data_IF_937304010023
#
_entry.id   IF_937304010023
#
_cell.length_a   1.000
_cell.length_b   1.000
_cell.length_c   1.000
_cell.angle_alpha   90.00
_cell.angle_beta   90.00
_cell.angle_gamma   90.00
#
_symmetry.space_group_name_H-M   'P 1'
#
loop_
_entity.id
_entity.type
_entity.pdbx_description
1 polymer ?
#
# COMPACT_ATOMS: atom_id res chain seq x y z
N UNK A 1 -10.04 6.51 15.07
CA UNK A 1 -8.73 6.57 14.96
C UNK A 1 -7.68 5.21 14.67
N UNK A 2 -7.69 5.02 13.97
CA UNK A 2 -7.24 3.78 13.74
C UNK A 2 -5.96 3.91 13.39
N UNK A 3 -4.74 3.51 14.88
CA UNK A 3 -3.65 3.62 14.90
C UNK A 3 -2.94 2.96 13.86
N UNK A 4 -1.88 3.08 12.52
CA UNK A 4 -1.33 2.33 11.42
C UNK A 4 -0.46 0.96 12.16
N UNK A 5 0.12 1.33 13.72
CA UNK A 5 0.86 0.47 14.36
C UNK A 5 0.22 -0.07 15.51
N UNK A 6 0.46 -1.37 16.19
CA UNK A 6 0.28 -1.98 17.38
C UNK A 6 0.79 -0.96 18.55
N UNK A 7 0.13 -0.78 19.35
CA UNK A 7 0.22 -0.08 20.56
C UNK A 7 0.64 -0.55 21.76
N UNK A 8 1.05 -1.75 21.75
CA UNK A 8 1.90 -2.66 22.54
C UNK A 8 2.38 -3.89 22.01
N UNK A 9 3.09 -4.93 23.02
CA UNK A 9 3.48 -6.07 22.20
C UNK A 9 2.03 -6.60 22.45
N UNK A 10 1.75 -7.73 20.99
CA UNK A 10 0.46 -8.51 21.14
C UNK A 10 0.93 -9.75 20.47
N UNK A 11 1.71 -10.39 21.58
CA UNK A 11 2.12 -12.09 21.49
C UNK A 11 0.68 -13.02 21.59
N UNK A 12 -0.48 -12.73 20.96
CA UNK A 12 -1.99 -13.11 21.58
C UNK A 12 -2.22 -13.41 19.77
N UNK A 13 -1.77 -12.43 18.94
CA UNK A 13 -1.86 -12.69 17.60
C UNK A 13 -1.18 -13.11 16.82
N UNK A 14 -1.44 -13.76 15.66
CA UNK A 14 -1.12 -14.77 14.87
C UNK A 14 -1.44 -13.92 13.53
N UNK A 15 -0.63 -13.92 12.64
CA UNK A 15 -0.96 -13.47 11.13
C UNK A 15 -0.48 -13.90 9.87
N UNK A 16 -1.40 -14.69 9.24
CA UNK A 16 -0.87 -15.05 7.77
C UNK A 16 -1.00 -14.11 6.83
N UNK A 17 0.00 -13.54 6.37
CA UNK A 17 0.35 -12.69 5.62
C UNK A 17 0.89 -12.48 3.89
N UNK A 18 -0.04 -12.24 2.47
CA UNK A 18 0.45 -12.28 1.44
C UNK A 18 1.02 -11.39 0.82
N UNK A 19 2.48 -11.04 0.83
CA UNK A 19 2.75 -10.20 -0.43
C UNK A 19 2.99 -10.60 -1.98
N UNK A 20 3.01 -9.59 -2.32
CA UNK A 20 3.03 -9.55 -3.74
C UNK A 20 4.23 -9.08 -4.47
N UNK A 21 5.07 -9.41 -5.34
CA UNK A 21 6.12 -8.89 -5.92
C UNK A 21 6.10 -9.22 -7.74
N UNK A 22 7.25 -8.38 -7.68
CA UNK A 22 7.45 -8.85 -9.59
C UNK A 22 9.05 -9.18 -9.24
N UNK A 23 9.29 -10.11 -10.45
CA UNK A 23 10.30 -10.45 -11.03
C UNK A 23 11.19 -10.16 -10.45
N UNK A 24 11.99 -9.02 -10.70
CA UNK A 24 12.72 -8.00 -9.97
C UNK A 24 12.92 -7.41 -8.66
N UNK A 25 12.61 -8.04 -8.31
CA UNK A 25 12.19 -7.68 -6.50
C UNK A 25 13.17 -7.85 -5.60
N UNK A 26 13.97 -8.80 -6.21
CA UNK A 26 15.37 -9.36 -5.65
C UNK A 26 16.49 -8.34 -6.03
N UNK A 27 16.96 -8.20 -4.58
CA UNK A 27 18.48 -7.61 -5.15
C UNK A 27 19.65 -8.39 -4.51
N UNK A 28 20.46 -8.19 -5.60
CA UNK A 28 21.89 -8.43 -5.22
C UNK A 28 22.79 -8.15 -4.20
N UNK A 29 22.82 -8.93 -3.17
CA UNK A 29 23.63 -8.09 -2.29
C UNK A 29 24.97 -9.15 -2.44
N UNK A 30 25.81 -8.62 -1.62
CA UNK A 30 27.18 -9.23 -0.67
C UNK A 30 27.12 -9.49 0.07
N UNK A 31 27.20 -10.89 0.91
CA UNK A 31 27.39 -11.45 2.40
C UNK A 31 28.68 -11.65 2.55
N UNK A 32 29.59 -11.70 3.98
CA UNK A 32 30.86 -12.66 3.92
C UNK A 32 30.53 -13.51 4.69
N UNK A 33 30.61 -14.56 4.00
CA UNK A 33 30.66 -15.86 4.75
C UNK A 33 31.98 -16.66 5.45
N UNK A 34 32.55 -17.51 6.45
CA UNK A 34 33.71 -17.77 6.58
C UNK A 34 33.99 -16.34 7.36
N UNK A 35 34.94 -16.73 8.11
CA UNK A 35 36.12 -15.96 9.26
C UNK A 35 37.25 -16.64 9.78
N UNK A 36 37.35 -16.20 11.16
CA UNK A 36 38.61 -16.38 11.86
C UNK A 36 37.62 -16.79 13.44
N UNK A 37 37.74 -17.14 13.51
CA UNK A 37 37.27 -17.37 15.45
C UNK A 37 38.75 -17.62 16.43
N UNK A 38 38.49 -16.46 17.88
CA UNK A 38 39.17 -17.02 18.64
C UNK A 38 38.76 -18.26 19.82
N UNK A 39 39.11 -19.56 19.86
CA UNK A 39 38.76 -20.11 21.37
C UNK A 39 40.00 -20.53 22.02
N UNK A 40 39.35 -20.24 23.49
CA UNK A 40 40.53 -20.13 24.05
C UNK A 40 40.39 -22.18 24.73
N UNK A 41 39.69 -22.58 24.29
CA UNK A 41 39.84 -24.19 24.39
C UNK A 41 40.94 -25.10 23.58
N UNK A 42 41.05 -24.66 22.35
CA UNK A 42 41.73 -25.00 21.22
C UNK A 42 43.36 -24.63 21.35
N UNK A 43 44.28 -25.65 21.66
CA UNK A 43 45.58 -25.48 21.14
C UNK A 43 45.76 -23.94 20.14
N UNK A 44 46.97 -22.64 21.16
CA UNK A 44 46.94 -21.59 20.54
C UNK A 44 45.63 -20.34 20.30
N UNK A 45 44.74 -20.98 20.92
CA UNK A 45 43.52 -20.33 20.95
C UNK A 45 43.13 -19.95 19.24
N UNK A 46 43.33 -20.81 18.53
CA UNK A 46 42.95 -20.16 17.36
C UNK A 46 41.79 -21.76 16.43
N UNK A 47 40.20 -21.39 16.30
CA UNK A 47 39.32 -21.98 15.60
C UNK A 47 39.12 -21.21 14.23
N UNK A 48 38.83 -22.12 13.13
CA UNK A 48 38.23 -21.59 12.12
C UNK A 48 37.46 -22.45 10.93
N UNK A 49 36.41 -22.19 10.78
CA UNK A 49 35.24 -22.69 10.61
C UNK A 49 35.28 -22.76 9.28
N UNK A 50 35.68 -21.67 9.08
CA UNK A 50 36.02 -21.21 7.43
C UNK A 50 37.34 -19.98 7.75
N UNK A 51 38.79 -20.61 6.73
CA UNK A 51 39.87 -20.18 7.44
C UNK A 51 39.54 -18.28 7.00
N UNK A 52 38.81 -18.25 5.59
CA UNK A 52 38.80 -17.26 5.33
C UNK A 52 37.83 -16.88 5.21
N UNK A 53 37.56 -15.32 5.49
CA UNK A 53 36.33 -14.59 4.63
C UNK A 53 36.49 -14.21 3.79
N UNK A 54 35.04 -14.72 2.98
CA UNK A 54 34.75 -14.87 1.72
C UNK A 54 33.56 -13.96 0.95
N UNK A 55 33.47 -13.51 0.13
CA UNK A 55 32.06 -12.47 -0.48
C UNK A 55 31.36 -13.47 -0.75
N UNK A 56 30.11 -13.76 -1.02
CA UNK A 56 29.05 -14.26 -1.21
C UNK A 56 28.52 -13.40 -2.25
N UNK A 57 27.57 -13.29 -3.59
CA UNK A 57 26.92 -12.69 -4.00
C UNK A 57 25.86 -13.59 -3.94
N UNK A 58 24.24 -13.26 -3.31
CA UNK A 58 22.77 -13.43 -2.74
C UNK A 58 21.87 -12.94 -3.36
N UNK A 59 21.04 -13.10 -4.05
CA UNK A 59 19.68 -12.66 -4.14
C UNK A 59 18.57 -12.71 -3.27
N UNK A 60 18.62 -11.34 -2.55
CA UNK A 60 17.77 -11.66 -1.31
C UNK A 60 16.09 -10.55 -1.72
N UNK A 61 15.32 -10.82 -1.40
CA UNK A 61 14.27 -10.27 -0.97
C UNK A 61 13.97 -10.30 0.57
N UNK A 62 13.28 -9.01 1.11
CA UNK A 62 13.42 -8.56 1.99
C UNK A 62 11.30 -8.51 2.51
N UNK A 63 10.97 -9.56 3.11
CA UNK A 63 9.20 -9.28 3.53
C UNK A 63 9.13 -8.11 4.39
N UNK A 64 8.01 -7.65 4.21
CA UNK A 64 7.80 -6.32 5.00
C UNK A 64 8.08 -6.45 7.08
N UNK A 65 8.38 -7.75 7.23
CA UNK A 65 8.07 -8.07 9.02
C UNK A 65 9.62 -8.57 9.29
N UNK A 66 10.15 -8.51 10.41
CA UNK A 66 11.26 -9.69 10.68
C UNK A 66 10.10 -10.77 11.66
N UNK A 67 11.11 -11.18 12.27
CA UNK A 67 11.02 -12.10 13.49
C UNK A 67 9.81 -13.08 13.19
N UNK A 68 9.65 -13.20 12.28
CA UNK A 68 8.36 -14.41 11.40
C UNK A 68 8.73 -15.61 12.31
N UNK A 69 7.86 -16.43 12.00
CA UNK A 69 7.58 -17.72 12.50
C UNK A 69 7.57 -18.76 11.93
N UNK A 70 8.85 -19.61 12.37
CA UNK A 70 9.24 -20.68 11.89
C UNK A 70 8.22 -21.80 10.95
N UNK A 71 7.25 -21.46 12.48
CA UNK A 71 5.93 -23.23 12.77
C UNK A 71 4.76 -22.38 11.78
N UNK A 72 4.45 -23.64 11.49
CA UNK A 72 3.05 -23.07 10.58
C UNK A 72 2.18 -22.55 11.04
N UNK A 73 0.90 -21.79 10.62
CA UNK A 73 -0.17 -21.07 11.02
C UNK A 73 -1.15 -22.21 11.63
N UNK A 74 -1.35 -21.93 12.60
CA UNK A 74 -2.04 -22.59 13.56
C UNK A 74 -3.59 -23.05 13.21
N UNK A 75 -3.96 -22.38 12.43
CA UNK A 75 -5.57 -22.35 12.18
C UNK A 75 -5.90 -23.75 10.91
N UNK A 76 -7.12 -24.46 11.42
CA UNK A 76 -7.45 -25.83 10.31
C UNK A 76 -7.39 -24.96 9.02
N UNK A 77 -7.64 -25.57 7.97
CA UNK A 77 -7.64 -24.67 6.85
C UNK A 77 -6.63 -24.11 6.06
N UNK A 78 -5.37 -23.70 6.74
CA UNK A 78 -4.35 -23.39 6.24
C UNK A 78 -3.34 -24.14 5.33
N UNK A 79 -2.30 -23.76 4.33
CA UNK A 79 -1.47 -24.59 3.65
C UNK A 79 -0.41 -25.16 4.72
N UNK A 80 -0.31 -25.36 6.22
CA UNK A 80 0.39 -26.31 6.96
C UNK A 80 2.13 -25.93 7.06
N UNK A 81 2.21 -24.95 6.69
CA UNK A 81 3.60 -24.37 6.10
C UNK A 81 3.77 -23.10 7.01
N UNK A 82 4.93 -23.02 7.11
CA UNK A 82 5.25 -21.41 7.94
C UNK A 82 6.02 -20.18 6.73
N UNK A 83 5.88 -20.49 5.73
CA UNK A 83 5.87 -19.60 4.08
C UNK A 83 6.19 -20.86 2.99
N UNK A 84 5.05 -20.11 1.90
CA UNK A 84 5.08 -20.75 0.81
C UNK A 84 5.22 -19.46 -0.28
N UNK A 85 6.08 -19.85 -1.56
CA UNK A 85 5.86 -18.74 -2.52
C UNK A 85 5.69 -19.30 -3.96
N UNK A 86 4.63 -18.53 -4.62
CA UNK A 86 3.92 -18.92 -5.66
C UNK A 86 4.45 -18.04 -7.10
N UNK A 87 4.95 -18.98 -7.87
CA UNK A 87 5.66 -18.30 -8.84
C UNK A 87 4.51 -18.13 -10.26
N UNK A 88 4.15 -16.96 -10.88
CA UNK A 88 3.00 -17.15 -11.87
C UNK A 88 4.08 -16.47 -12.94
N UNK A 89 3.80 -17.20 -14.35
CA UNK A 89 3.95 -16.54 -15.15
C UNK A 89 3.52 -17.65 -16.50
N UNK A 90 3.53 -16.69 -17.63
CA UNK A 90 2.83 -17.28 -19.08
C UNK A 90 4.09 -18.39 -19.74
N UNK A 91 3.21 -19.67 -19.35
CA UNK A 91 4.38 -20.87 -20.02
C UNK A 91 4.59 -20.37 -21.61
N UNK A 92 5.60 -19.91 -22.25
CA UNK A 92 6.11 -19.65 -23.73
C UNK A 92 5.52 -20.97 -24.53
N UNK A 93 5.32 -21.83 -24.14
CA UNK A 93 5.35 -23.56 -24.95
C UNK A 93 3.51 -23.30 -25.28
N UNK A 94 2.75 -23.26 -23.96
CA UNK A 94 1.31 -23.47 -24.11
C UNK A 94 0.55 -22.09 -24.16
N UNK A 95 1.19 -21.29 -23.66
CA UNK A 95 0.60 -20.22 -23.85
C UNK A 95 -0.49 -19.62 -22.82
N UNK A 96 -0.32 -20.63 -21.46
CA UNK A 96 -1.74 -20.68 -20.54
C UNK A 96 -0.47 -20.03 -19.12
N UNK A 97 -1.23 -19.32 -18.63
CA UNK A 97 -0.33 -19.17 -17.20
C UNK A 97 -0.28 -20.32 -16.33
N UNK A 98 0.89 -20.17 -15.45
CA UNK A 98 1.36 -21.21 -14.70
C UNK A 98 1.35 -21.18 -13.68
N UNK A 99 1.52 -21.67 -12.70
CA UNK A 99 1.82 -21.62 -11.43
C UNK A 99 2.68 -22.33 -10.89
N UNK A 100 4.14 -22.33 -10.22
CA UNK A 100 4.29 -23.39 -9.49
C UNK A 100 4.65 -22.64 -8.35
N UNK A 101 4.85 -23.56 -6.87
CA UNK A 101 4.70 -22.99 -5.60
C UNK A 101 5.69 -23.81 -4.91
N UNK A 102 6.49 -23.30 -3.88
CA UNK A 102 7.88 -23.70 -3.18
C UNK A 102 7.60 -23.65 -1.74
N UNK A 103 7.46 -24.19 -0.55
CA UNK A 103 6.84 -24.40 -0.13
C UNK A 103 8.26 -24.72 1.18
N UNK A 104 8.25 -24.56 2.39
CA UNK A 104 8.75 -25.21 3.64
C UNK A 104 8.24 -26.59 4.49
N UNK A 105 8.71 -27.05 4.79
CA UNK A 105 7.64 -28.47 5.47
C UNK A 105 6.23 -28.47 5.75
N UNK A 106 5.72 -29.29 5.62
CA UNK A 106 4.18 -29.25 5.92
C UNK A 106 3.19 -28.74 4.85
N UNK A 107 3.82 -27.80 3.93
CA UNK A 107 2.86 -27.52 2.94
C UNK A 107 1.53 -28.64 2.23
N UNK A 108 0.30 -28.42 1.74
CA UNK A 108 -0.69 -28.84 2.08
C UNK A 108 -1.63 -28.10 0.85
N UNK A 109 -0.75 -27.36 0.16
CA UNK A 109 -2.43 -26.41 -0.63
C UNK A 109 -1.98 -26.85 -2.37
N UNK A 110 -2.74 -26.52 -2.82
CA UNK A 110 -2.91 -26.41 -4.10
C UNK A 110 -2.35 -25.51 -4.93
N UNK A 111 -1.79 -25.58 -5.84
CA UNK A 111 -0.98 -26.60 -6.71
C UNK A 111 0.15 -27.24 -5.73
N UNK A 112 0.70 -28.55 -5.85
CA UNK A 112 1.48 -29.13 -4.89
C UNK A 112 2.95 -28.28 -5.30
N UNK A 113 3.48 -28.48 -3.68
CA UNK A 113 5.04 -27.70 -3.73
C UNK A 113 5.63 -28.42 -5.01
N UNK A 114 6.49 -27.45 -5.68
CA UNK A 114 7.29 -27.93 -6.78
C UNK A 114 8.51 -28.43 -5.84
N UNK A 115 8.73 -27.40 -4.75
CA UNK A 115 10.54 -27.54 -4.54
C UNK A 115 10.46 -27.43 -2.72
N UNK A 116 11.29 -27.69 -2.06
CA UNK A 116 11.49 -27.21 -0.65
C UNK A 116 12.12 -25.64 -0.78
N UNK A 117 11.10 -25.19 -0.02
CA UNK A 117 12.19 -23.76 1.24
C UNK A 117 13.07 -24.25 2.36
N UNK A 118 14.03 -23.67 2.88
CA UNK A 118 15.12 -24.25 3.25
C UNK A 118 15.01 -23.33 4.41
N UNK A 119 14.23 -23.53 5.66
CA UNK A 119 14.07 -22.60 7.33
C UNK A 119 15.71 -22.76 7.71
N UNK A 120 15.86 -21.25 7.59
CA UNK A 120 16.99 -21.43 8.98
C UNK A 120 17.01 -19.49 9.65
N UNK A 121 17.70 -19.70 10.76
CA UNK A 121 18.07 -18.67 11.53
C UNK A 121 19.11 -17.55 10.91
N UNK A 122 19.37 -16.55 10.95
CA UNK A 122 20.07 -14.92 10.48
C UNK A 122 21.80 -15.91 11.36
N UNK A 123 21.35 -16.46 12.54
CA UNK A 123 22.85 -16.72 13.07
C UNK A 123 23.04 -18.01 13.36
N UNK A 124 22.63 -18.43 12.34
CA UNK A 124 23.26 -19.93 11.82
C UNK A 124 24.74 -20.26 10.67
N UNK A 125 25.72 -20.94 11.13
CA UNK A 125 26.69 -20.52 10.22
C UNK A 125 26.53 -21.05 8.68
N UNK A 126 25.63 -21.07 8.45
CA UNK A 126 25.03 -21.49 6.76
C UNK A 126 23.81 -20.42 6.70
N UNK A 127 23.55 -19.80 7.56
CA UNK A 127 22.49 -19.03 7.28
C UNK A 127 22.02 -18.15 5.43
N UNK A 128 23.54 -17.71 4.74
CA UNK A 128 23.79 -17.39 4.00
C UNK A 128 24.60 -18.28 2.83
N UNK A 129 24.74 -19.61 2.57
CA UNK A 129 25.64 -20.82 2.58
C UNK A 129 24.09 -20.68 1.14
N UNK A 130 23.50 -20.45 0.20
CA UNK A 130 22.57 -20.68 -0.77
C UNK A 130 22.71 -21.40 -1.78
N UNK A 131 22.48 -22.53 -2.31
CA UNK A 131 22.42 -23.48 -3.66
C UNK A 131 22.02 -22.71 -4.35
N UNK A 132 22.73 -23.15 -5.80
CA UNK A 132 21.79 -22.40 -7.00
C UNK A 132 21.11 -22.72 -7.62
N UNK A 133 20.06 -23.45 -6.86
CA UNK A 133 18.89 -24.08 -7.38
C UNK A 133 17.85 -23.77 -5.97
N UNK A 134 18.51 -23.11 -5.24
CA UNK A 134 18.12 -23.43 -3.24
C UNK A 134 17.23 -22.08 -2.95
N UNK A 135 16.27 -22.19 -2.30
CA UNK A 135 15.29 -21.06 -2.06
C UNK A 135 15.67 -20.98 -0.20
N UNK A 136 16.09 -20.11 0.88
CA UNK A 136 16.61 -20.31 1.56
C UNK A 136 15.71 -19.04 2.52
N UNK A 137 15.07 -19.54 3.63
CA UNK A 137 14.12 -18.32 4.13
C UNK A 137 14.63 -18.22 5.48
N UNK A 138 15.27 -17.05 6.09
CA UNK A 138 15.80 -16.53 7.60
C UNK A 138 14.27 -16.04 7.86
N UNK A 139 13.73 -16.46 8.49
CA UNK A 139 12.58 -16.59 9.39
C UNK A 139 12.65 -15.23 10.29
N UNK A 140 13.86 -14.84 11.18
CA UNK A 140 14.43 -13.99 12.24
C UNK A 140 14.22 -12.76 11.34
N UNK A 141 15.01 -12.63 10.32
CA UNK A 141 15.09 -11.23 9.65
C UNK A 141 14.10 -11.00 8.73
N UNK A 142 13.20 -12.21 8.34
CA UNK A 142 12.30 -12.01 7.36
C UNK A 142 12.88 -12.01 5.53
N UNK A 143 14.17 -12.60 5.58
CA UNK A 143 14.52 -12.71 4.61
C UNK A 143 14.25 -13.73 3.66
N UNK A 144 13.98 -13.84 2.44
CA UNK A 144 14.48 -14.99 1.15
C UNK A 144 15.51 -14.80 0.26
N UNK A 145 16.06 -15.71 0.48
CA UNK A 145 17.57 -15.59 -0.22
C UNK A 145 17.15 -16.91 -1.65
N UNK A 146 17.70 -16.46 -2.54
CA UNK A 146 17.76 -17.37 -3.71
C UNK A 146 18.81 -17.60 -4.53
N UNK A 147 19.27 -18.78 -4.86
CA UNK A 147 20.44 -19.58 -5.46
C UNK A 147 20.38 -18.53 -7.05
N UNK A 148 21.54 -17.88 -7.41
CA UNK A 148 21.95 -18.00 -8.79
C UNK A 148 21.26 -18.55 -9.95
N UNK A 149 21.27 -19.96 -9.93
CA UNK A 149 20.78 -20.44 -11.60
C UNK A 149 18.84 -20.53 -10.84
N UNK A 150 18.20 -20.68 -10.02
CA UNK A 150 17.08 -20.31 -9.54
C UNK A 150 16.39 -18.93 -10.03
N UNK A 151 17.28 -17.94 -9.52
CA UNK A 151 16.94 -16.41 -9.93
C UNK A 151 16.89 -16.36 -10.98
N UNK A 152 17.70 -17.07 -12.02
CA UNK A 152 18.01 -16.65 -13.69
C UNK A 152 16.67 -17.11 -14.36
N UNK A 153 16.21 -18.42 -13.52
CA UNK A 153 14.92 -19.18 -14.27
C UNK A 153 13.98 -18.17 -13.87
N UNK A 154 13.89 -17.54 -12.53
CA UNK A 154 12.45 -16.16 -12.02
C UNK A 154 12.51 -15.68 -13.40
N UNK A 155 14.16 -14.53 -13.64
CA UNK A 155 14.41 -13.92 -14.40
C UNK A 155 13.90 -13.91 -16.00
N UNK A 156 14.11 -15.07 -16.51
CA UNK A 156 14.27 -15.23 -17.87
C UNK A 156 12.42 -15.85 -17.76
N UNK A 157 11.33 -16.31 -17.10
CA UNK A 157 9.51 -16.63 -16.97
C UNK A 157 9.50 -15.63 -16.89
N UNK A 158 9.96 -14.43 -16.48
CA UNK A 158 9.43 -13.05 -16.10
C UNK A 158 7.81 -13.20 -14.79
N UNK A 159 8.24 -14.25 -14.13
CA UNK A 159 7.53 -14.96 -13.22
C UNK A 159 7.38 -14.00 -12.00
N UNK A 160 5.91 -13.18 -12.07
CA UNK A 160 5.76 -12.32 -10.63
C UNK A 160 5.35 -13.69 -9.39
N UNK A 161 5.82 -13.15 -8.29
CA UNK A 161 5.26 -14.11 -7.57
C UNK A 161 4.31 -13.40 -6.26
N UNK A 162 4.07 -14.63 -4.87
CA UNK A 162 3.46 -14.02 -3.82
C UNK A 162 4.48 -14.95 -2.66
N UNK A 163 4.56 -13.87 -1.59
CA UNK A 163 4.99 -14.88 -0.40
C UNK A 163 3.77 -14.56 0.55
N UNK A 164 3.42 -16.02 1.15
CA UNK A 164 2.70 -16.14 1.77
C UNK A 164 3.71 -16.79 3.23
N UNK A 165 2.96 -16.11 4.22
CA UNK A 165 4.38 -16.37 5.49
C UNK A 165 3.70 -15.95 7.00
N UNK A 166 4.18 -16.84 8.13
CA UNK A 166 3.70 -16.29 8.96
C UNK A 166 4.25 -15.56 10.15
N UNK A 167 3.28 -14.50 10.91
CA UNK A 167 4.07 -13.51 12.01
C UNK A 167 3.18 -13.82 13.41
N UNK A 168 3.43 -14.02 13.93
CA UNK A 168 3.24 -14.27 15.28
C UNK A 168 3.75 -13.16 16.57
N UNK A 169 4.80 -12.85 16.22
CA UNK A 169 5.54 -11.88 17.51
C UNK A 169 5.83 -10.18 16.70
N UNK A 170 4.89 -9.83 17.34
CA UNK A 170 4.45 -8.20 16.97
C UNK A 170 4.88 -7.32 18.08
N UNK A 171 6.37 -6.20 18.31
CA UNK A 171 6.42 -5.54 19.11
C UNK A 171 5.37 -4.26 19.08
N UNK A 172 5.67 -3.15 20.09
CA UNK A 172 5.10 -2.02 19.94
C UNK A 172 5.75 -1.03 18.82
N UNK A 173 5.03 -0.96 18.26
CA UNK A 173 5.12 0.22 17.05
C UNK A 173 5.71 -0.66 16.10
N UNK A 174 4.96 -1.44 15.89
CA UNK A 174 4.82 -2.47 13.98
C UNK A 174 3.72 -2.06 13.71
N UNK A 175 4.39 -2.43 12.15
CA UNK A 175 2.65 -1.86 11.10
C UNK A 175 2.27 -2.76 11.41
N UNK A 176 0.65 -2.85 11.29
CA UNK A 176 -0.61 -3.43 11.46
C UNK A 176 -0.71 -4.34 9.91
N UNK A 177 -0.35 -5.45 9.91
CA UNK A 177 -0.45 -6.16 8.28
C UNK A 177 -1.72 -5.96 7.50
N UNK A 178 -2.93 -6.36 8.32
CA UNK A 178 -4.63 -5.55 7.52
C UNK A 178 -4.52 -4.24 6.65
N UNK A 179 -3.53 -3.14 7.24
CA UNK A 179 -3.39 -1.65 6.40
C UNK A 179 -2.34 -1.58 5.17
N UNK A 180 -1.48 -2.81 5.07
CA UNK A 180 -0.71 -3.21 3.75
C UNK A 180 -1.28 -4.37 2.95
N UNK A 181 -1.47 -5.46 3.39
CA UNK A 181 -1.60 -6.72 2.57
C UNK A 181 -2.78 -7.42 2.86
N UNK A 182 -2.96 -8.29 1.80
CA UNK A 182 -4.23 -9.51 2.11
C UNK A 182 -3.26 -9.97 3.23
N UNK A 183 -4.19 -10.82 4.71
CA UNK A 183 -3.85 -11.17 5.84
C UNK A 183 -5.29 -12.11 6.26
N UNK A 184 -4.37 -13.24 7.01
CA UNK A 184 -5.74 -13.77 8.34
C UNK A 184 -4.96 -13.49 9.13
N UNK A 185 -6.10 -12.93 10.35
CA UNK A 185 -5.47 -12.73 11.57
C UNK A 185 -6.04 -14.17 12.31
N UNK A 186 -5.68 -14.61 13.22
CA UNK A 186 -5.65 -15.45 14.38
C UNK A 186 -5.36 -14.75 16.18
N UNK A 187 -6.54 -15.09 16.87
CA UNK A 187 -6.56 -14.30 18.03
C UNK A 187 -7.20 -15.49 18.74
N UNK A 188 -5.59 -15.77 19.45
CA UNK A 188 -5.39 -17.33 20.36
C UNK A 188 -6.55 -17.12 21.59
N UNK A 189 -6.77 -16.12 22.45
CA UNK A 189 -7.45 -15.58 23.77
C UNK A 189 -8.91 -15.83 22.94
N UNK A 190 -9.36 -15.10 22.39
CA UNK A 190 -10.75 -15.37 21.42
C UNK A 190 -11.31 -16.63 20.70
N UNK A 191 -9.77 -16.82 20.62
CA UNK A 191 -10.09 -18.22 19.37
C UNK A 191 -10.69 -17.91 18.20
N UNK A 192 -10.53 -16.74 17.25
CA UNK A 192 -11.51 -15.99 16.56
C UNK A 192 -10.37 -15.87 15.10
N UNK A 193 -10.66 -16.09 13.91
CA UNK A 193 -10.27 -15.91 13.05
C UNK A 193 -10.46 -14.97 11.89
N UNK A 194 -10.00 -13.93 11.58
CA UNK A 194 -10.13 -13.38 10.73
C UNK A 194 -9.64 -12.88 9.42
N UNK A 195 -10.87 -12.58 8.47
CA UNK A 195 -10.19 -12.46 6.77
C UNK A 195 -9.83 -11.38 6.56
N UNK A 196 -8.93 -10.49 6.21
CA UNK A 196 -8.99 -9.23 5.65
C UNK A 196 -8.42 -9.24 3.75
N UNK A 197 -9.18 -8.19 3.54
CA UNK A 197 -8.85 -8.40 1.95
C UNK A 197 -7.80 -7.63 1.65
N UNK A 198 -7.51 -7.69 0.18
CA UNK A 198 -6.26 -6.91 0.04
C UNK A 198 -7.14 -5.28 0.18
N UNK A 199 -6.25 -4.26 0.60
CA UNK A 199 -6.16 -2.81 1.00
C UNK A 199 -6.61 -2.22 -0.01
N UNK A 200 -5.99 -2.57 -1.22
CA UNK A 200 -6.03 -1.81 -2.88
C UNK A 200 -7.61 -1.52 -2.90
N UNK A 201 -8.27 -2.60 -2.80
CA UNK A 201 -9.92 -2.11 -2.68
C UNK A 201 -10.53 -1.19 -1.66
N UNK A 202 -9.77 -0.66 -0.90
CA UNK A 202 -10.96 0.42 0.28
C UNK A 202 -10.76 1.97 -0.30
N UNK A 203 -11.62 2.38 -1.44
CA UNK A 203 -11.51 2.99 -2.15
C UNK A 203 -12.77 3.62 -1.30
N UNK A 204 -12.63 4.73 -0.72
CA UNK A 204 -14.01 5.69 -0.55
C UNK A 204 -13.99 6.61 -1.76
N UNK A 205 -15.49 6.22 -2.52
CA UNK A 205 -15.68 7.30 -3.57
C UNK A 205 -17.15 7.79 -3.32
N UNK A 206 -17.36 8.93 -3.69
CA UNK A 206 -18.14 9.99 -3.39
C UNK A 206 -18.47 10.57 -4.59
N UNK A 207 -20.06 10.69 -4.90
CA UNK A 207 -20.93 11.27 -6.12
C UNK A 207 -20.59 12.83 -6.26
N UNK A 208 -19.62 13.74 -6.59
CA UNK A 208 -19.40 14.50 -6.24
C UNK A 208 -20.16 16.26 -7.56
N UNK A 209 -20.67 15.39 -7.96
CA UNK A 209 -21.84 15.84 -9.42
C UNK A 209 -22.59 14.72 -10.44
N UNK A 210 -22.94 14.95 -11.12
CA UNK A 210 -24.00 14.22 -12.53
C UNK A 210 -22.79 13.34 -13.03
N UNK A 211 -23.08 12.32 -12.57
CA UNK A 211 -21.83 11.09 -13.56
C UNK A 211 -20.20 11.49 -12.67
N UNK A 212 -20.07 12.43 -11.74
CA UNK A 212 -18.55 12.51 -11.46
C UNK A 212 -18.46 12.60 -10.03
N UNK A 213 -17.19 11.24 -10.06
CA UNK A 213 -16.84 10.89 -8.82
C UNK A 213 -15.50 11.48 -8.51
N UNK A 214 -15.55 11.14 -7.19
CA UNK A 214 -14.24 11.44 -6.69
C UNK A 214 -13.67 9.86 -5.58
N UNK A 215 -12.34 9.50 -5.66
CA UNK A 215 -11.84 8.96 -4.63
C UNK A 215 -11.33 10.50 -3.46
N UNK A 216 -11.80 9.96 -2.23
CA UNK A 216 -11.40 11.17 -1.44
C UNK A 216 -10.04 10.87 -0.59
N UNK A 217 -10.19 9.21 -0.17
CA UNK A 217 -8.89 9.11 0.52
C UNK A 217 -7.88 8.06 -0.05
N UNK A 218 -6.44 8.58 0.42
CA UNK A 218 -5.32 8.21 0.49
C UNK A 218 -4.75 6.57 1.33
N UNK A 219 -4.20 5.87 0.64
CA UNK A 219 -3.97 4.36 1.59
C UNK A 219 -2.62 4.19 2.25
N UNK A 220 -2.38 4.32 2.89
CA UNK A 220 -1.08 4.22 3.77
C UNK A 220 -0.11 3.35 2.92
N UNK A 221 -0.28 2.36 2.16
CA UNK A 221 0.26 1.78 1.46
C UNK A 221 0.89 2.33 0.10
N UNK A 222 0.05 3.04 -0.52
CA UNK A 222 0.66 4.15 -1.33
C UNK A 222 1.31 5.04 -1.07
N UNK A 223 1.43 5.81 0.28
CA UNK A 223 2.01 7.01 0.74
C UNK A 223 3.52 6.71 1.33
N UNK A 224 3.75 5.67 1.67
CA UNK A 224 4.74 5.06 2.96
C UNK A 224 5.15 3.74 2.98
N UNK A 225 6.39 3.35 2.01
CA UNK A 225 7.16 2.16 1.67
C UNK A 225 6.85 1.53 2.65
N UNK A 226 6.67 -0.18 3.14
CA UNK A 226 7.35 -0.73 4.36
C UNK A 226 8.85 -1.26 4.20
N UNK A 227 9.74 -1.06 2.56
CA UNK A 227 10.77 -0.74 2.99
C UNK A 227 11.54 0.11 3.69
N UNK A 228 11.66 0.85 3.94
CA UNK A 228 12.08 2.12 4.11
C UNK A 228 12.24 1.30 5.73
N UNK A 229 11.47 1.12 6.43
CA UNK A 229 12.17 0.52 8.21
C UNK A 229 12.52 -0.78 7.61
N UNK A 230 12.52 -1.52 6.72
CA UNK A 230 13.58 -2.46 6.30
C UNK A 230 15.31 -2.41 6.10
N UNK A 231 14.95 -1.53 5.24
CA UNK A 231 16.42 -0.83 5.23
C UNK A 231 17.21 -0.53 6.48
N UNK A 232 16.56 0.49 7.53
CA UNK A 232 17.02 1.25 8.40
C UNK A 232 17.51 -0.50 9.06
N UNK A 233 16.77 -1.44 9.40
CA UNK A 233 16.98 -2.87 10.26
C UNK A 233 18.64 -2.90 9.21
N UNK A 234 18.50 -3.29 8.28
CA UNK A 234 19.47 -3.88 7.16
C UNK A 234 20.58 -2.90 7.56
N UNK A 235 20.52 -1.69 7.54
CA UNK A 235 22.22 -0.77 7.44
C UNK A 235 22.55 -0.80 9.19
N UNK A 236 21.66 -0.67 9.99
CA UNK A 236 21.85 -1.28 11.51
C UNK A 236 22.17 -2.74 12.07
N UNK A 237 22.32 -3.76 11.20
CA UNK A 237 22.75 -5.17 11.45
C UNK A 237 24.27 -4.86 10.89
N UNK A 238 24.27 -4.17 9.35
CA UNK A 238 25.76 -4.31 9.12
C UNK A 238 26.59 -3.60 9.83
N UNK A 239 26.47 -2.42 10.32
CA UNK A 239 27.08 -1.91 11.43
C UNK A 239 27.45 -2.61 12.45
N UNK A 240 26.60 -3.59 12.65
CA UNK A 240 26.75 -4.49 14.48
C UNK A 240 27.49 -5.14 14.00
N UNK A 241 27.64 -6.18 12.54
CA UNK A 241 28.51 -6.81 12.05
C UNK A 241 30.13 -5.98 11.60
N UNK A 242 30.44 -5.11 11.76
CA UNK A 242 31.53 -4.15 11.62
C UNK A 242 32.22 -4.11 13.06
N UNK A 243 31.32 -3.70 14.53
CA UNK A 243 31.43 -3.50 15.40
C UNK A 243 31.86 -4.86 16.09
N UNK A 244 31.50 -6.30 15.91
CA UNK A 244 31.79 -7.28 16.48
C UNK A 244 33.22 -8.28 16.16
N UNK A 245 33.28 -7.78 14.39
CA UNK A 245 34.79 -8.13 14.35
C UNK A 245 35.34 -6.72 14.73
N UNK A 246 35.67 -5.69 15.16
CA UNK A 246 36.40 -4.83 15.52
C UNK A 246 36.49 -5.25 17.24
N UNK A 247 35.86 -5.38 17.40
CA UNK A 247 35.86 -5.87 18.76
C UNK A 247 36.31 -7.41 19.35
N UNK A 248 36.55 -8.28 18.14
CA UNK A 248 37.46 -9.45 18.08
C UNK A 248 39.17 -9.09 17.99
N UNK A 249 39.17 -8.22 17.07
CA UNK A 249 40.76 -7.09 17.14
C UNK A 249 40.76 -6.68 18.07
N UNK A 250 40.24 -6.05 18.80
CA UNK A 250 40.75 -5.13 20.11
C UNK A 250 40.83 -6.34 21.18
N UNK A 251 40.12 -7.62 21.54
CA UNK A 251 40.44 -8.87 22.48
C UNK A 251 41.90 -9.50 21.69
N UNK A 252 42.17 -9.86 20.70
CA UNK A 252 43.06 -10.09 20.37
C UNK A 252 44.73 -9.30 20.03
N UNK A 253 44.13 -8.00 20.23
CA UNK A 253 45.51 -6.86 20.22
C UNK A 253 45.96 -6.65 21.53
N UNK A 254 44.91 -7.28 22.56
CA UNK A 254 44.88 -7.74 24.60
C UNK A 254 46.26 -8.55 24.27
N UNK A 255 46.05 -9.60 23.52
CA UNK A 255 46.21 -10.71 23.53
C UNK A 255 47.48 -11.19 23.48
N UNK A 256 47.69 -10.39 22.38
CA UNK A 256 48.90 -9.86 22.00
C UNK A 256 50.42 -9.54 22.63
N UNK A 257 49.67 -7.98 23.46
CA UNK A 257 49.92 -7.24 24.28
C UNK A 257 50.76 -8.05 25.49
N UNK A 258 49.64 -8.98 26.41
CA UNK A 258 49.73 -9.82 27.15
C UNK A 258 50.70 -11.32 27.10
N UNK A 259 51.64 -11.56 25.88
CA UNK A 259 51.81 -12.73 25.63
C UNK A 259 53.72 -12.19 25.17
N UNK A 260 54.35 -13.05 25.32
CA UNK A 260 55.80 -13.68 25.54
C UNK A 260 56.19 -14.59 24.38
N UNK A 261 55.37 -15.39 24.26
CA UNK A 261 55.00 -16.90 23.35
C UNK A 261 55.67 -16.52 22.21
N UNK A 262 56.28 -16.91 21.66
CA UNK A 262 56.55 -16.86 19.88
C UNK A 262 56.34 -17.36 19.25
N UNK A 263 55.57 -18.64 19.50
CA UNK A 263 54.60 -19.77 18.51
C UNK A 263 52.81 -18.61 18.67
N UNK A 264 52.49 -18.66 20.22
CA UNK A 264 51.26 -17.77 20.31
C UNK A 264 51.32 -16.75 19.40
N UNK A 265 52.51 -15.64 19.80
CA UNK A 265 52.60 -14.31 18.58
C UNK A 265 52.35 -14.77 17.59
N UNK A 266 53.13 -15.36 16.81
CA UNK A 266 52.63 -15.54 15.36
C UNK A 266 51.34 -16.47 15.23
N UNK A 267 50.67 -17.18 16.05
CA UNK A 267 49.40 -17.44 15.66
C UNK A 267 48.43 -16.50 16.09
N UNK A 268 48.56 -15.46 16.76
CA UNK A 268 47.98 -13.86 17.26
C UNK A 268 47.75 -13.41 15.92
N UNK A 269 49.01 -13.14 15.58
CA UNK A 269 49.17 -11.83 14.14
C UNK A 269 48.08 -12.42 13.16
N UNK A 270 48.76 -13.67 12.93
CA UNK A 270 47.56 -14.26 11.98
C UNK A 270 46.35 -14.43 12.08
N UNK A 271 45.35 -14.48 13.08
CA UNK A 271 43.75 -13.96 13.45
C UNK A 271 43.96 -12.88 13.52
N UNK A 272 44.49 -12.17 13.76
CA UNK A 272 44.68 -10.59 13.47
C UNK A 272 44.71 -9.77 12.16
N UNK A 273 45.36 -10.78 10.76
CA UNK A 273 45.53 -10.59 9.96
C UNK A 273 43.92 -10.70 8.98
N UNK A 274 43.57 -11.88 9.70
CA UNK A 274 42.26 -12.89 8.98
C UNK A 274 40.89 -12.12 9.52
N UNK A 275 40.88 -11.15 10.98
CA UNK A 275 39.97 -10.75 11.48
C UNK A 275 39.93 -9.56 10.34
N UNK A 276 41.38 -8.36 10.60
CA UNK A 276 41.31 -6.95 9.41
C UNK A 276 40.21 -7.23 8.64
N UNK A 277 40.70 -8.85 7.16
CA UNK A 277 40.83 -8.80 5.99
C UNK A 277 38.85 -8.88 6.35
N UNK A 278 38.25 -9.78 7.53
CA UNK A 278 36.66 -9.73 7.00
C UNK A 278 36.10 -8.15 7.64
N UNK A 279 36.73 -7.58 8.60
CA UNK A 279 36.18 -6.08 8.60
C UNK A 279 36.68 -5.50 7.40
N UNK A 280 37.18 -5.48 6.60
CA UNK A 280 37.39 -4.50 5.78
C UNK A 280 36.25 -5.19 4.86
N UNK A 281 36.08 -5.92 4.27
CA UNK A 281 34.88 -7.07 3.37
C UNK A 281 33.74 -6.34 4.29
N UNK A 282 33.52 -6.50 5.23
CA UNK A 282 32.36 -5.78 6.26
C UNK A 282 31.90 -4.77 6.01
N UNK A 283 33.31 -3.83 6.24
CA UNK A 283 32.92 -1.91 6.33
C UNK A 283 32.90 -1.67 4.24
N UNK A 284 32.69 -2.46 3.82
CA UNK A 284 32.26 -2.14 2.25
C UNK A 284 30.87 -2.57 2.09
N UNK A 285 30.51 -4.21 2.84
CA UNK A 285 29.24 -4.43 2.74
C UNK A 285 28.22 -3.09 3.49
N UNK A 286 28.41 -2.70 4.88
CA UNK A 286 28.07 -1.62 5.24
C UNK A 286 27.87 0.16 4.07
N UNK A 287 29.04 0.24 3.85
CA UNK A 287 29.28 1.14 3.14
C UNK A 287 28.06 1.19 1.56
N UNK A 288 27.91 -0.41 0.66
CA UNK A 288 27.05 -0.29 0.02
C UNK A 288 26.06 -0.52 0.50
N UNK A 289 25.56 -0.84 1.76
CA UNK A 289 23.87 -0.58 2.14
C UNK A 289 23.64 0.71 2.25
N UNK A 290 24.33 1.28 3.48
CA UNK A 290 23.97 2.82 3.22
C UNK A 290 23.91 3.60 1.83
N UNK A 291 24.59 3.16 0.95
CA UNK A 291 24.33 3.24 -0.41
C UNK A 291 22.78 3.20 -1.28
N UNK A 292 22.60 1.90 -0.97
CA UNK A 292 20.99 1.60 -1.37
C UNK A 292 19.92 2.51 -0.46
N UNK A 293 20.50 2.12 0.89
CA UNK A 293 19.28 3.37 1.79
C UNK A 293 19.33 4.71 1.63
N UNK A 294 20.41 5.31 0.99
CA UNK A 294 20.09 6.93 0.68
C UNK A 294 19.24 7.02 -0.68
N UNK A 295 19.21 5.88 -1.86
CA UNK A 295 18.52 5.98 -2.78
C UNK A 295 16.60 5.00 -2.26
N UNK A 296 16.96 4.57 -1.73
CA UNK A 296 15.43 4.17 -0.80
C UNK A 296 14.53 5.53 -0.23
N UNK A 297 15.58 6.05 0.62
CA UNK A 297 15.05 7.25 0.93
C UNK A 297 14.50 8.15 0.05
N UNK A 298 15.29 8.28 -1.10
CA UNK A 298 14.63 9.43 -1.90
C UNK A 298 13.39 8.62 -2.93
N UNK A 299 13.51 7.64 -3.33
CA UNK A 299 12.24 6.73 -3.53
C UNK A 299 10.88 6.82 -2.94
N UNK A 300 11.46 6.59 -1.78
CA UNK A 300 10.05 6.97 -0.28
C UNK A 300 9.40 8.88 -0.35
N UNK A 301 10.39 9.31 -0.04
CA UNK A 301 10.51 11.12 -0.52
C UNK A 301 9.25 11.07 -1.79
N UNK A 302 9.80 10.30 -3.04
CA UNK A 302 9.38 10.99 -3.90
C UNK A 302 7.95 10.08 -4.34
N UNK A 303 7.28 9.16 -3.40
CA UNK A 303 6.19 7.93 -2.97
C UNK A 303 5.38 9.25 -2.05
N UNK A 304 5.60 9.96 -1.48
CA UNK A 304 4.96 10.65 -0.25
C UNK A 304 4.77 12.15 -1.07
N UNK A 305 5.69 12.26 -1.85
CA UNK A 305 5.31 13.82 -2.65
C UNK A 305 4.67 13.35 -4.02
N UNK A 306 4.44 12.56 -4.49
CA UNK A 306 3.11 11.58 -5.41
C UNK A 306 2.14 11.66 -4.73
N UNK A 307 2.07 11.38 -3.67
CA UNK A 307 0.36 11.05 -3.05
C UNK A 307 0.03 12.41 -2.29
N UNK A 308 0.75 13.19 -1.53
CA UNK A 308 0.59 14.27 -1.36
C UNK A 308 0.25 15.24 -3.14
N UNK A 309 0.86 14.80 -3.82
CA UNK A 309 0.06 16.04 -5.13
C UNK A 309 -1.40 15.21 -5.63
N UNK A 310 -1.65 13.95 -5.51
CA UNK A 310 -2.29 13.27 -6.27
C UNK A 310 -3.89 14.00 -4.73
N UNK A 311 -3.45 13.93 -3.71
CA UNK A 311 -4.14 14.90 -2.68
C UNK A 311 -5.14 16.06 -2.92
N UNK A 312 -3.30 16.58 -3.33
CA UNK A 312 -3.89 17.93 -4.14
C UNK A 312 -4.47 18.42 -4.91
N UNK A 313 -4.45 17.70 -6.10
CA UNK A 313 -5.55 17.59 -7.08
C UNK A 313 -6.89 17.38 -7.07
N UNK A 314 -7.32 16.04 -6.20
CA UNK A 314 -8.27 15.49 -5.65
C UNK A 314 -9.10 16.68 -4.70
N UNK A 315 -8.26 17.29 -4.42
CA UNK A 315 -8.60 18.42 -2.97
C UNK A 315 -9.21 19.85 -4.48
N UNK A 316 -8.15 20.43 -5.08
CA UNK A 316 -8.49 21.05 -6.30
C UNK A 316 -9.76 21.11 -6.88
N UNK A 317 -9.95 19.84 -7.57
CA UNK A 317 -11.17 19.30 -8.09
C UNK A 317 -12.93 19.13 -7.24
N UNK A 318 -12.62 19.09 -6.27
CA UNK A 318 -13.34 19.13 -5.69
C UNK A 318 -14.08 20.70 -5.17
N UNK A 319 -13.03 21.57 -5.05
CA UNK A 319 -13.17 22.47 -4.31
C UNK A 319 -14.06 23.81 -6.20
N UNK A 320 -13.07 23.07 -6.87
CA UNK A 320 -13.69 23.72 -8.26
C UNK A 320 -14.94 23.09 -8.44
N UNK A 321 -15.54 21.97 -8.20
CA UNK A 321 -16.86 21.76 -8.31
C UNK A 321 -17.60 21.80 -7.33
N UNK A 322 -17.46 22.57 -6.50
CA UNK A 322 -18.21 23.30 -5.05
C UNK A 322 -18.24 24.42 -5.50
N UNK A 323 -17.70 25.47 -6.14
CA UNK A 323 -17.52 26.32 -6.77
C UNK A 323 -18.68 26.44 -7.61
N UNK A 324 -18.33 25.31 -8.73
CA UNK A 324 -19.61 25.63 -9.70
C UNK A 324 -20.96 25.26 -9.60
N UNK A 325 -21.06 24.29 -8.61
CA UNK A 325 -21.94 24.16 -8.13
C UNK A 325 -22.79 25.23 -7.42
N UNK A 326 -21.60 26.40 -6.56
CA UNK A 326 -22.17 27.32 -6.51
C UNK A 326 -22.97 28.16 -6.94
N UNK A 327 -22.24 28.87 -8.01
CA UNK A 327 -22.62 29.43 -9.48
C UNK A 327 -23.89 28.85 -9.83
N UNK A 328 -24.11 27.43 -10.14
CA UNK A 328 -25.51 26.97 -10.64
C UNK A 328 -26.22 27.12 -10.11
N UNK A 329 -26.18 27.20 -8.69
CA UNK A 329 -27.50 27.43 -7.99
C UNK A 329 -27.85 29.04 -7.72
N UNK A 330 -26.67 29.78 -7.92
CA UNK A 330 -27.51 30.98 -7.61
C UNK A 330 -28.05 31.50 -9.09
N UNK A 331 -27.19 31.00 -10.33
CA UNK A 331 -28.29 31.08 -11.84
C UNK A 331 -29.45 30.32 -11.69
N UNK A 332 -29.47 29.44 -11.34
CA UNK A 332 -31.16 28.16 -10.84
C UNK A 332 -32.03 29.04 -9.69
N UNK A 333 -31.78 30.26 -8.71
CA UNK A 333 -32.59 31.17 -7.95
C UNK A 333 -32.83 32.07 -8.93
N UNK A 334 -32.26 32.55 -9.63
CA UNK A 334 -32.12 33.89 -10.65
C UNK A 334 -32.89 33.26 -11.39
N UNK A 335 -32.88 32.20 -12.11
CA UNK A 335 -33.81 31.80 -13.12
C UNK A 335 -35.38 31.65 -12.26
N UNK A 336 -35.25 31.10 -11.26
CA UNK A 336 -36.48 30.36 -10.65
C UNK A 336 -37.13 32.51 -10.40
N UNK A 337 -36.60 32.99 -9.89
CA UNK A 337 -36.84 34.47 -9.57
C UNK A 337 -37.43 35.22 -10.71
N UNK A 338 -37.09 35.03 -12.11
CA UNK A 338 -37.41 35.30 -13.07
C UNK A 338 -38.82 35.02 -13.71
N UNK A 339 -38.61 33.38 -13.32
CA UNK A 339 -40.12 32.38 -13.40
C UNK A 339 -41.41 32.84 -13.05
N UNK A 340 -40.81 33.05 -11.48
CA UNK A 340 -42.11 33.10 -10.36
C UNK A 340 -42.63 34.79 -9.94
N UNK A 341 -41.49 35.54 -10.00
CA UNK A 341 -41.78 36.81 -9.94
C UNK A 341 -42.55 37.63 -10.75
N UNK A 342 -43.31 38.35 -10.78
CA UNK A 342 -44.25 38.94 -11.44
C UNK A 342 -43.38 40.22 -11.25
N UNK A 343 -43.30 41.01 -12.77
CA UNK A 343 -42.97 42.32 -12.32
C UNK A 343 -44.31 42.85 -11.60
N UNK A 344 -44.12 43.24 -10.76
CA UNK A 344 -45.18 44.61 -10.36
C UNK A 344 -45.66 45.57 -11.21
N UNK A 345 -44.39 45.97 -12.23
CA UNK A 345 -45.27 47.14 -13.38
C UNK A 345 -45.99 46.50 -14.58
N UNK A 346 -45.84 45.38 -15.01
CA UNK A 346 -46.57 44.85 -15.84
C UNK A 346 -47.44 44.17 -15.50
N UNK A 347 -47.97 43.22 -14.01
CA UNK A 347 -49.26 43.62 -13.64
C UNK A 347 -49.98 44.75 -13.45
N UNK A 348 -49.15 45.88 -12.92
CA UNK A 348 -50.17 47.03 -12.97
C UNK A 348 -50.68 47.78 -14.21
N UNK A 349 -50.03 47.68 -15.14
CA UNK A 349 -50.26 47.87 -16.40
C UNK A 349 -51.23 46.71 -17.21
N UNK A 350 -51.14 45.30 -16.76
CA UNK A 350 -51.60 44.83 -17.34
C UNK A 350 -53.38 44.62 -16.75
N UNK A 351 -53.01 45.08 -15.27
CA UNK A 351 -54.15 45.73 -14.19
C UNK A 351 -55.37 46.77 -15.28
N UNK A 352 -54.45 47.72 -15.33
CA UNK A 352 -54.85 48.63 -15.92
C UNK A 352 -55.77 49.07 -17.42
N UNK A 353 -54.86 48.16 -18.23
CA UNK A 353 -55.59 47.41 -19.42
C UNK A 353 -56.77 46.43 -19.38
N UNK A 354 -56.55 45.91 -18.38
CA UNK A 354 -57.78 45.04 -18.22
C UNK A 354 -59.34 46.14 -17.52
N UNK A 355 -58.72 46.73 -16.68
CA UNK A 355 -60.28 47.78 -16.00
C UNK A 355 -60.64 48.89 -17.44
N UNK A 356 -59.74 49.11 -18.11
CA UNK A 356 -59.75 49.81 -19.39
C UNK A 356 -60.76 49.63 -20.50
N UNK A 357 -60.51 48.27 -20.25
CA UNK A 357 -61.14 47.16 -21.37
C UNK A 357 -62.31 47.15 -20.97
N UNK A 358 -62.33 46.53 -19.69
CA UNK A 358 -64.14 46.36 -19.05
C UNK A 358 -64.45 47.61 -18.57
N UNK A 359 -64.39 48.81 -18.76
CA UNK A 359 -65.07 50.19 -18.87
C UNK A 359 -65.16 50.21 -20.24
N UNK A 360 -64.38 49.94 -21.38
CA UNK A 360 -64.72 50.23 -22.51
C UNK A 360 -65.85 49.35 -23.20
N UNK A 361 -66.15 48.32 -22.14
CA UNK A 361 -66.81 46.78 -22.69
C UNK A 361 -68.60 47.31 -21.86
N UNK A 362 -67.95 48.18 -20.99
CA UNK A 362 -70.13 48.53 -20.10
C UNK A 362 -69.65 49.52 -20.70
N UNK A 363 -69.28 50.66 -21.11
CA UNK A 363 -70.04 51.81 -22.31
C UNK A 363 -70.33 51.22 -23.39
N UNK A 364 -69.80 50.31 -24.13
CA UNK A 364 -70.18 49.40 -25.29
C UNK A 364 -71.29 48.97 -25.13
N UNK A 365 -71.72 47.79 -24.23
CA UNK A 365 -72.84 47.82 -23.68
C UNK A 365 -73.96 48.54 -23.45
N UNK A 366 -73.44 49.80 -22.82
CA UNK A 366 -74.27 50.91 -22.09
C UNK A 366 -75.11 51.13 -23.54
N UNK A 367 -74.29 51.59 -24.64
CA UNK A 367 -74.76 52.33 -26.14
C UNK A 367 -75.24 51.20 -26.74
N UNK A 368 -74.93 49.84 -26.44
CA UNK A 368 -75.76 48.90 -27.78
C UNK A 368 -77.46 48.58 -27.21
N UNK A 369 -77.12 48.99 -25.32
CA UNK A 369 -78.87 48.90 -24.93
C UNK A 369 -79.44 50.15 -24.69
N UNK A 370 -78.92 51.23 -24.65
CA UNK A 370 -79.54 52.43 -25.36
C UNK A 370 -80.03 52.68 -26.61
N UNK A 371 -79.25 52.05 -27.53
CA UNK A 371 -80.03 52.19 -29.09
C UNK A 371 -80.58 51.10 -29.13
N UNK A 372 -80.80 49.84 -28.06
CA UNK A 372 -81.96 49.01 -28.17
C UNK A 372 -83.25 49.39 -27.42
N UNK A 373 -83.07 50.01 -26.71
CA UNK A 373 -83.87 50.42 -25.67
C UNK A 373 -84.81 51.84 -26.61
N UNK A 374 -83.80 52.51 -27.51
CA UNK A 374 -84.37 53.53 -28.71
C UNK A 374 -85.29 52.63 -29.59
N UNK A 375 -84.62 51.85 -30.36
CA UNK A 375 -85.28 51.33 -31.17
C UNK A 375 -86.22 50.34 -31.02
N UNK A 376 -86.47 50.10 -29.97
CA UNK A 376 -88.11 48.89 -28.98
C UNK A 376 -88.80 50.53 -28.49
N UNK A 377 -88.38 51.44 -28.42
CA UNK A 377 -89.38 52.46 -27.66
C UNK A 377 -89.90 53.48 -29.62
N UNK A 378 -89.38 53.45 -30.10
CA UNK A 378 -89.32 53.78 -32.14
C UNK A 378 -90.64 52.81 -32.25
N UNK A 379 -90.21 52.00 -32.35
CA UNK A 379 -91.25 50.92 -32.43
C UNK A 379 -92.45 50.35 -31.97
N UNK A 380 -92.69 51.32 -30.78
CA UNK A 380 -93.90 51.40 -30.30
C UNK A 380 -94.25 52.58 -30.23
N UNK A 381 -94.04 53.66 -30.52
CA UNK A 381 -94.25 54.66 -30.76
C UNK A 381 -94.95 54.58 -32.67
N UNK A 382 -94.47 54.46 -33.64
CA UNK A 382 -94.61 53.79 -34.77
C UNK A 382 -95.58 53.02 -35.14
N UNK A 383 -95.96 52.80 -33.59
CA UNK A 383 -97.21 51.14 -33.98
C UNK A 383 -98.37 52.00 -33.66
N UNK A 384 -98.44 53.28 -33.06
CA UNK A 384 -99.61 53.56 -32.67
C UNK A 384 -100.49 54.52 -33.10
N UNK A 385 -99.84 54.82 -34.90
CA UNK A 385 -100.33 55.55 -35.62
C UNK A 385 -100.86 55.16 -36.71
N UNK A 386 -101.06 53.60 -36.69
CA UNK A 386 -101.35 52.96 -38.15
C UNK A 386 -103.02 51.97 -37.16
N UNK A 387 -104.23 52.88 -37.15
CA UNK A 387 -105.34 51.88 -36.79
C UNK A 387 -106.50 53.03 -36.12
N UNK A 388 -106.93 53.51 -36.99
CA UNK A 388 -108.73 53.92 -37.28
C UNK A 388 -108.94 54.53 -38.26
N UNK A 389 -109.13 54.05 -39.07
CA UNK A 389 -110.65 54.79 -39.92
C UNK A 389 -111.15 53.32 -40.32
N UNK A 390 -112.49 53.04 -40.46
CA UNK A 390 -113.49 51.98 -40.97
C UNK A 390 -113.74 50.41 -40.03
#
# INVERSE_FOLDING_TARGET
DTSLLFPENTDKLSYQIKENFSYDSFDNITVITGGANYDSTIANGQQYTDKTAKKNEVYQLRLAYDNCSKDAFAQAGTNGTSIAISFTYKDQTTGKDTTEVYAAAGYNGTPAAKGNIITRSSTDTDAYKVGDNEIVYLYDTGEVLVGKTKYADIQTKQADFSVTYVKNDFEKNDIRPEMYFKCTAYDSVNNKTTDYADPSNQEIEYEINYSQNIIVNTQAKDAISTDIYRMVDYIAKTVKYVDEVETKIDEVDKMISNTTDKDKLATLNSLKTSLETERDLRSKVMTDAFGMGLTMIDEAGQQVSVATSELGAKYNRAQLTYNKLLDEQTDSEDKLSENEDVSLTDVYINLTQADNLYQASLSATAKILGNSLIFKLKIITDGKDAGCDE
#
